data_IF_623529627508
#
_entry.id   IF_623529627508
#
_cell.length_a   1.000
_cell.length_b   1.000
_cell.length_c   1.000
_cell.angle_alpha   90.00
_cell.angle_beta   90.00
_cell.angle_gamma   90.00
#
_symmetry.space_group_name_H-M   'P 1'
#
loop_
_entity.id
_entity.type
_entity.pdbx_description
1 polymer ?
#
# COMPACT_ATOMS: atom_id res chain seq x y z
N UNK A 1 6.05 42.34 -28.93
CA UNK A 1 5.61 42.30 -27.76
C UNK A 1 5.73 40.58 -27.60
N UNK A 2 4.71 40.19 -28.79
CA UNK A 2 5.03 38.45 -28.74
C UNK A 2 6.11 37.69 -28.37
N UNK A 3 7.45 38.09 -28.67
CA UNK A 3 8.97 37.65 -28.36
C UNK A 3 9.36 37.98 -27.32
N UNK A 4 8.96 38.95 -27.02
CA UNK A 4 9.18 39.32 -25.77
C UNK A 4 8.95 38.35 -23.97
N UNK A 5 7.24 38.66 -24.57
CA UNK A 5 6.50 37.87 -23.79
C UNK A 5 6.90 36.52 -23.19
N UNK A 6 7.35 35.57 -24.74
CA UNK A 6 7.56 34.13 -25.05
C UNK A 6 9.33 33.89 -24.33
N UNK A 7 10.11 35.11 -24.21
CA UNK A 7 11.56 35.08 -23.53
C UNK A 7 11.24 35.47 -21.88
N UNK A 8 10.26 36.02 -21.30
CA UNK A 8 10.09 36.30 -20.04
C UNK A 8 9.44 34.74 -19.04
N UNK A 9 8.54 34.67 -19.73
CA UNK A 9 8.18 32.99 -19.57
C UNK A 9 9.05 32.01 -19.87
N UNK A 10 9.64 31.91 -20.72
CA UNK A 10 11.39 31.06 -20.83
C UNK A 10 11.70 30.77 -19.59
N UNK A 11 12.09 32.01 -19.12
CA UNK A 11 13.21 32.45 -17.97
C UNK A 11 12.41 32.37 -16.56
N UNK A 12 11.33 32.93 -16.35
CA UNK A 12 10.71 32.10 -15.63
C UNK A 12 10.43 30.63 -14.93
N UNK A 13 10.25 29.90 -16.14
CA UNK A 13 10.06 28.31 -16.48
C UNK A 13 11.50 27.84 -16.06
N UNK A 14 12.53 28.47 -16.56
CA UNK A 14 14.30 27.88 -16.19
C UNK A 14 14.23 28.09 -14.43
N UNK A 15 13.80 29.58 -14.23
CA UNK A 15 14.15 29.90 -12.93
C UNK A 15 13.04 28.75 -11.64
N UNK A 16 11.70 28.47 -12.25
CA UNK A 16 10.95 27.11 -11.66
C UNK A 16 11.88 26.22 -11.31
N UNK A 17 11.83 25.73 -12.53
CA UNK A 17 12.46 24.34 -12.27
C UNK A 17 14.15 24.44 -11.78
N UNK A 18 14.74 25.62 -11.39
CA UNK A 18 16.12 25.71 -10.84
C UNK A 18 16.13 25.60 -9.16
N UNK A 19 14.56 26.00 -8.98
CA UNK A 19 14.04 26.20 -7.72
C UNK A 19 13.58 24.98 -7.20
N UNK A 20 12.81 24.07 -8.24
CA UNK A 20 12.43 22.78 -7.83
C UNK A 20 13.53 21.96 -7.59
N UNK A 21 14.67 21.69 -8.17
CA UNK A 21 15.74 20.75 -8.56
C UNK A 21 16.63 21.23 -7.23
N UNK A 22 16.68 22.61 -6.45
CA UNK A 22 17.78 23.00 -4.96
C UNK A 22 16.27 22.46 -4.07
N UNK A 23 15.41 23.21 -4.10
CA UNK A 23 14.72 22.12 -2.95
C UNK A 23 14.49 20.51 -2.85
N UNK A 24 14.99 19.76 -4.48
CA UNK A 24 15.03 18.33 -4.17
C UNK A 24 15.97 18.15 -3.76
N UNK A 25 17.22 18.69 -3.49
CA UNK A 25 18.61 18.20 -3.45
C UNK A 25 18.12 18.34 -1.69
N UNK A 26 17.62 19.78 -1.43
CA UNK A 26 17.19 19.84 -0.14
C UNK A 26 16.55 19.28 0.70
N UNK A 27 15.56 18.67 0.56
CA UNK A 27 14.73 17.42 0.57
C UNK A 27 15.55 15.93 1.03
N UNK A 28 15.92 15.85 -0.22
CA UNK A 28 17.20 14.52 0.21
C UNK A 28 18.10 14.58 1.06
N UNK A 29 19.02 15.78 1.59
CA UNK A 29 19.92 16.01 2.02
C UNK A 29 19.13 15.83 3.89
N UNK A 30 18.32 16.66 3.59
CA UNK A 30 17.45 16.14 5.37
C UNK A 30 17.26 15.51 5.26
N UNK A 31 16.62 14.29 4.58
CA UNK A 31 15.84 12.92 4.94
C UNK A 31 16.83 12.12 5.47
N UNK A 32 15.96 11.88 6.99
CA UNK A 32 16.61 10.92 7.92
C UNK A 32 15.75 9.51 8.05
N UNK A 33 15.40 8.73 7.35
CA UNK A 33 15.04 7.28 6.80
C UNK A 33 14.71 6.60 9.06
N UNK A 34 13.35 6.47 8.93
CA UNK A 34 13.39 5.81 9.99
C UNK A 34 13.96 4.43 10.45
N UNK A 35 14.56 3.61 10.95
CA UNK A 35 14.48 2.33 10.90
C UNK A 35 12.99 1.36 11.11
N UNK A 36 12.34 0.13 10.30
CA UNK A 36 11.88 0.01 10.13
C UNK A 36 11.49 -0.76 11.44
N UNK A 37 9.81 -1.51 11.69
CA UNK A 37 9.24 -1.66 12.83
C UNK A 37 9.93 -2.72 13.25
N UNK A 38 9.89 -2.96 14.86
CA UNK A 38 10.44 -3.92 15.02
C UNK A 38 9.33 -5.29 16.04
N UNK A 39 9.98 -6.56 15.88
CA UNK A 39 8.49 -7.40 15.89
C UNK A 39 8.76 -8.54 14.97
N UNK A 40 7.88 -9.41 15.12
CA UNK A 40 7.38 -10.57 14.54
C UNK A 40 6.60 -9.73 13.11
N UNK A 41 6.89 -10.29 11.45
CA UNK A 41 6.28 -9.86 10.36
C UNK A 41 4.94 -10.76 9.68
N UNK A 42 4.84 -11.90 11.50
CA UNK A 42 3.42 -12.69 10.95
C UNK A 42 3.15 -12.70 12.43
N UNK A 43 1.95 -13.46 12.45
CA UNK A 43 0.41 -13.08 13.68
C UNK A 43 -0.49 -13.43 13.86
N UNK A 44 -1.16 -13.86 14.08
CA UNK A 44 -2.64 -13.99 14.26
C UNK A 44 -3.31 -13.47 14.97
N UNK A 45 -4.29 -12.10 14.92
CA UNK A 45 -5.44 -11.73 15.45
C UNK A 45 -6.80 -12.58 16.04
N UNK A 46 -6.90 -12.66 17.41
CA UNK A 46 -7.94 -13.43 18.15
C UNK A 46 -9.14 -12.42 17.97
N UNK A 47 -10.65 -12.67 17.65
CA UNK A 47 -11.36 -11.92 18.00
C UNK A 47 -11.59 -11.80 19.36
N UNK A 48 -11.88 -10.99 20.42
CA UNK A 48 -12.79 -10.60 21.53
C UNK A 48 -13.19 -11.77 22.04
N UNK A 49 -12.72 -12.84 23.03
CA UNK A 49 -13.02 -13.65 23.73
C UNK A 49 -14.60 -13.63 24.17
N UNK A 50 -15.71 -14.28 23.05
CA UNK A 50 -16.79 -14.78 23.23
C UNK A 50 -16.33 -16.39 23.14
N UNK A 51 -16.27 -16.98 24.36
CA UNK A 51 -16.41 -18.12 25.22
C UNK A 51 -15.61 -19.35 24.49
N UNK A 52 -15.17 -20.60 25.11
CA UNK A 52 -14.16 -21.57 24.10
C UNK A 52 -14.75 -22.58 22.92
N UNK A 53 -13.85 -22.62 22.30
CA UNK A 53 -13.28 -23.58 21.43
C UNK A 53 -14.24 -23.21 20.27
N UNK A 54 -13.92 -22.40 19.59
CA UNK A 54 -15.02 -22.64 17.50
C UNK A 54 -13.92 -23.43 17.30
N UNK A 55 -14.18 -24.51 16.51
CA UNK A 55 -12.71 -25.12 15.51
C UNK A 55 -12.40 -24.22 15.02
N UNK A 56 -10.87 -24.67 14.68
CA UNK A 56 -9.80 -24.03 13.99
C UNK A 56 -9.87 -23.54 11.97
N UNK A 57 -11.87 -24.07 11.42
CA UNK A 57 -11.28 -24.28 10.17
C UNK A 57 -12.03 -23.00 9.31
N UNK A 58 -11.98 -21.50 10.22
CA UNK A 58 -12.39 -20.88 9.22
C UNK A 58 -11.53 -19.52 9.79
N UNK A 59 -9.99 -19.78 10.23
CA UNK A 59 -9.45 -18.61 10.23
C UNK A 59 -9.23 -18.31 8.85
N UNK A 60 -9.61 -16.94 8.77
CA UNK A 60 -8.86 -15.81 7.60
C UNK A 60 -7.17 -15.46 7.21
N UNK A 61 -6.78 -15.72 6.63
CA UNK A 61 -5.21 -15.29 6.20
C UNK A 61 -4.92 -13.73 5.11
N UNK A 62 -4.69 -12.99 5.50
CA UNK A 62 -3.97 -11.48 5.14
C UNK A 62 -2.66 -12.03 4.71
N UNK A 63 -2.09 -11.45 3.33
CA UNK A 63 -0.80 -11.04 3.08
C UNK A 63 -0.50 -9.48 2.93
N UNK A 64 0.59 -9.30 3.12
CA UNK A 64 0.75 -7.99 3.06
C UNK A 64 1.89 -8.34 1.93
N UNK A 65 2.38 -7.58 0.44
CA UNK A 65 3.39 -6.79 -0.21
C UNK A 65 3.53 -5.41 -0.38
N UNK A 66 4.87 -5.10 -0.06
CA UNK A 66 5.20 -3.87 0.05
C UNK A 66 6.51 -3.24 0.28
N UNK A 67 6.63 -1.98 0.40
CA UNK A 67 8.02 -1.63 0.53
C UNK A 67 7.66 -0.70 2.14
N UNK A 68 8.10 0.41 2.65
CA UNK A 68 8.69 0.72 4.20
C UNK A 68 7.15 0.96 4.88
N UNK A 69 6.15 0.70 4.14
CA UNK A 69 4.50 1.25 4.82
C UNK A 69 4.27 -0.28 4.89
N UNK A 70 4.73 -1.11 4.85
CA UNK A 70 4.74 -2.91 5.07
C UNK A 70 5.49 -3.18 6.01
N UNK A 71 6.61 -2.89 5.72
CA UNK A 71 7.81 -2.94 7.25
C UNK A 71 7.31 -2.47 8.55
N UNK A 72 6.29 -1.05 8.08
CA UNK A 72 6.19 -0.05 9.06
C UNK A 72 7.02 1.08 9.69
N UNK A 73 7.90 1.41 9.02
CA UNK A 73 9.29 2.43 9.11
C UNK A 73 7.99 3.85 9.59
N UNK A 74 8.76 4.26 11.05
CA UNK A 74 8.14 5.36 11.82
C UNK A 74 7.44 4.47 12.32
N UNK A 75 6.71 3.23 12.95
CA UNK A 75 6.54 2.88 13.70
C UNK A 75 7.29 2.82 15.30
N UNK A 76 6.64 3.19 16.23
CA UNK A 76 7.38 2.46 17.63
C UNK A 76 7.05 1.41 18.22
N UNK A 77 5.80 0.73 17.90
CA UNK A 77 5.70 -0.29 18.13
C UNK A 77 6.37 -1.60 18.10
N UNK A 78 6.33 -2.62 19.26
CA UNK A 78 7.29 -3.48 19.26
C UNK A 78 6.92 -5.04 18.90
N UNK A 79 5.51 -4.85 18.22
CA UNK A 79 4.57 -6.15 18.21
C UNK A 79 4.68 -6.27 16.46
N UNK A 80 5.55 -5.63 15.41
CA UNK A 80 5.73 -5.76 14.29
C UNK A 80 5.10 -4.61 13.46
N UNK A 81 4.97 -4.82 12.38
CA UNK A 81 4.45 -3.55 11.39
C UNK A 81 3.06 -2.82 12.02
N UNK A 82 2.59 -2.08 12.10
CA UNK A 82 1.36 -1.66 13.07
C UNK A 82 0.38 -1.52 11.93
N UNK A 83 -0.05 -1.49 10.57
CA UNK A 83 -0.53 -1.61 9.10
C UNK A 83 -1.13 -3.01 9.02
N UNK A 84 -0.33 -4.21 8.79
CA UNK A 84 -0.48 -5.31 8.48
C UNK A 84 -1.40 -5.82 10.10
N UNK A 85 -0.82 -5.63 11.57
CA UNK A 85 -1.61 -6.09 12.59
C UNK A 85 -2.78 -5.67 12.59
N UNK A 86 -2.74 -4.62 13.00
CA UNK A 86 -4.12 -3.72 13.03
C UNK A 86 -4.93 -3.91 11.74
N UNK A 87 -5.00 -4.00 10.76
CA UNK A 87 -5.64 -4.34 10.36
C UNK A 87 -6.12 -6.16 10.37
N UNK A 88 -5.54 -6.92 10.48
CA UNK A 88 -5.83 -8.41 10.79
C UNK A 88 -6.41 -7.80 12.08
N UNK A 89 -6.39 -7.24 13.33
CA UNK A 89 -7.34 -7.19 14.94
C UNK A 89 -8.71 -6.66 14.47
N UNK A 90 -8.97 -5.59 13.54
CA UNK A 90 -9.91 -4.85 13.19
C UNK A 90 -10.86 -5.79 12.29
N UNK A 91 -10.14 -6.81 11.53
CA UNK A 91 -10.61 -7.77 10.66
C UNK A 91 -11.33 -8.73 11.98
N UNK A 92 -10.77 -9.44 12.91
CA UNK A 92 -10.91 -10.98 13.63
C UNK A 92 -12.03 -9.97 14.41
N UNK A 93 -12.34 -8.44 14.99
CA UNK A 93 -13.20 -8.22 15.77
C UNK A 93 -14.23 -8.37 14.88
N UNK A 94 -14.33 -7.57 13.72
CA UNK A 94 -15.75 -7.45 12.50
C UNK A 94 -16.05 -8.65 11.90
N UNK A 95 -15.41 -9.68 11.69
CA UNK A 95 -15.66 -10.60 11.29
C UNK A 95 -16.10 -11.33 12.23
N UNK A 96 -16.19 -11.96 13.47
CA UNK A 96 -15.98 -12.69 14.76
C UNK A 96 -14.67 -13.79 13.99
N UNK A 97 -13.90 -14.15 13.84
CA UNK A 97 -13.03 -14.96 13.19
C UNK A 97 -11.54 -15.09 13.81
N UNK A 98 -10.66 -15.74 13.74
CA UNK A 98 -8.93 -15.41 13.81
C UNK A 98 -8.65 -15.19 12.28
N UNK A 99 -7.63 -13.74 11.98
CA UNK A 99 -7.55 -13.75 11.43
C UNK A 99 -6.01 -13.68 11.40
N UNK A 100 -5.32 -14.48 10.73
CA UNK A 100 -3.99 -14.63 10.40
C UNK A 100 -3.16 -13.61 9.45
N UNK A 101 -2.06 -13.00 9.57
CA UNK A 101 -1.37 -12.09 8.71
C UNK A 101 -0.13 -12.12 8.50
N UNK A 102 0.36 -11.84 7.43
CA UNK A 102 2.26 -11.75 7.12
C UNK A 102 2.50 -10.81 6.45
N UNK A 103 3.58 -10.03 6.53
CA UNK A 103 4.04 -8.80 5.82
C UNK A 103 5.09 -9.15 5.38
N UNK A 104 5.38 -9.17 4.10
CA UNK A 104 6.60 -9.34 2.92
C UNK A 104 7.04 -7.72 2.37
N UNK A 105 7.56 -7.18 3.04
CA UNK A 105 8.21 -5.92 2.87
C UNK A 105 9.55 -5.67 2.17
N UNK A 106 10.06 -4.72 1.70
CA UNK A 106 11.76 -4.45 1.90
C UNK A 106 11.58 -2.77 1.74
N UNK A 107 12.16 -2.27 2.66
CA UNK A 107 11.64 -0.25 2.42
C UNK A 107 12.59 -0.41 0.85
N UNK A 108 12.00 0.92 0.30
CA UNK A 108 12.75 1.24 -0.80
C UNK A 108 11.95 0.54 -2.02
N UNK A 109 11.14 -0.72 -1.99
CA UNK A 109 10.29 -1.53 -3.10
C UNK A 109 9.45 -0.77 -3.96
N UNK A 110 9.68 -1.09 -5.51
CA UNK A 110 9.30 -1.12 -6.31
C UNK A 110 8.18 -2.19 -6.57
N UNK A 111 7.40 -1.91 -7.80
CA UNK A 111 6.38 -2.76 -8.58
C UNK A 111 7.67 -4.17 -8.66
N UNK A 112 8.50 -4.16 -9.36
CA UNK A 112 9.04 -4.85 -9.66
C UNK A 112 9.88 -5.63 -8.56
N UNK A 113 10.23 -5.43 -7.70
CA UNK A 113 11.06 -5.84 -6.27
C UNK A 113 9.95 -6.30 -5.39
N UNK A 114 8.61 -6.40 -5.55
CA UNK A 114 7.50 -6.80 -5.54
C UNK A 114 7.27 -8.22 -5.95
N UNK A 115 7.64 -8.26 -7.61
CA UNK A 115 7.36 -9.69 -8.29
C UNK A 115 8.56 -10.20 -7.64
N UNK A 116 10.00 -9.73 -7.60
CA UNK A 116 11.24 -10.33 -8.08
C UNK A 116 11.32 -11.32 -6.36
N UNK A 117 11.11 -10.20 -5.20
CA UNK A 117 11.03 -10.82 -4.08
C UNK A 117 10.09 -10.93 -2.94
N UNK A 118 9.02 -10.24 -3.52
CA UNK A 118 7.51 -10.52 -2.70
C UNK A 118 6.85 -11.92 -2.84
N UNK A 119 6.94 -11.99 -4.32
CA UNK A 119 5.25 -12.62 -4.55
C UNK A 119 6.16 -14.43 -4.10
N UNK A 120 7.73 -14.48 -4.52
CA UNK A 120 7.92 -16.29 -4.11
C UNK A 120 7.82 -16.39 -2.67
N UNK A 121 7.65 -15.26 -1.66
CA UNK A 121 7.45 -15.87 0.06
C UNK A 121 5.84 -15.32 -0.23
N UNK A 122 4.82 -15.07 -1.01
CA UNK A 122 3.39 -15.31 -1.06
C UNK A 122 3.64 -16.61 -1.42
N UNK A 123 3.53 -17.18 -2.48
CA UNK A 123 3.62 -18.88 -2.86
C UNK A 123 4.13 -19.89 -2.18
N UNK A 124 5.43 -19.33 -1.01
CA UNK A 124 6.00 -20.51 -0.07
C UNK A 124 4.70 -20.07 1.09
N UNK A 125 4.03 -18.97 1.51
CA UNK A 125 2.69 -18.57 2.50
C UNK A 125 1.59 -19.51 2.16
N UNK A 126 1.23 -19.38 0.57
CA UNK A 126 -0.04 -20.33 0.28
C UNK A 126 0.32 -21.52 0.15
N UNK A 127 1.42 -22.29 -0.24
CA UNK A 127 1.80 -23.92 -0.06
C UNK A 127 1.94 -23.76 1.77
N UNK A 128 1.98 -23.48 2.41
CA UNK A 128 2.28 -23.17 3.96
C UNK A 128 0.76 -23.82 4.04
N UNK A 129 -0.20 -22.20 3.96
CA UNK A 129 -1.47 -22.59 4.55
C UNK A 129 -2.41 -23.75 3.50
N UNK A 130 -1.99 -23.94 2.57
CA UNK A 130 -2.67 -25.11 1.99
C UNK A 130 -2.30 -26.61 2.48
N UNK A 131 -0.89 -26.69 3.14
CA UNK A 131 -0.65 -27.86 4.09
C UNK A 131 -1.83 -27.81 5.38
N UNK A 132 -1.81 -26.80 5.81
CA UNK A 132 -2.80 -26.46 6.89
C UNK A 132 -4.30 -26.63 6.88
N UNK A 133 -4.40 -26.77 5.46
CA UNK A 133 -6.25 -26.95 4.72
C UNK A 133 -6.95 -25.66 5.12
N UNK A 134 -5.93 -24.57 4.74
CA UNK A 134 -6.33 -22.97 4.59
C UNK A 134 -5.88 -22.57 3.50
N UNK A 135 -6.65 -20.99 3.01
CA UNK A 135 -6.26 -20.49 1.75
C UNK A 135 -5.69 -19.03 2.42
N UNK A 136 -4.74 -18.71 1.50
CA UNK A 136 -4.64 -16.51 1.38
C UNK A 136 -5.88 -15.77 1.07
N UNK A 137 -6.63 -15.50 1.82
CA UNK A 137 -8.28 -14.98 1.63
C UNK A 137 -7.89 -13.27 0.94
N UNK A 138 -6.66 -12.81 0.93
CA UNK A 138 -6.79 -11.52 0.82
C UNK A 138 -5.17 -10.92 0.88
N UNK A 139 -4.49 -10.52 -0.59
CA UNK A 139 -3.50 -9.68 -0.72
C UNK A 139 -3.61 -8.30 -0.98
N UNK A 140 -2.84 -7.48 0.12
CA UNK A 140 -2.93 -6.11 0.33
C UNK A 140 -0.87 -5.85 -0.30
N UNK A 141 -1.64 -4.88 -1.80
CA UNK A 141 -0.54 -4.80 -2.65
C UNK A 141 -0.23 -2.90 -1.92
N UNK A 142 1.30 -2.55 -1.51
CA UNK A 142 1.55 -1.17 -1.41
C UNK A 142 2.90 -0.90 -1.64
N UNK A 143 2.52 -0.07 -2.75
CA UNK A 143 3.08 0.47 -3.90
C UNK A 143 3.05 1.85 -4.57
N UNK A 144 4.06 2.00 -5.24
CA UNK A 144 3.73 3.08 -6.31
C UNK A 144 4.92 4.43 -6.15
N UNK A 145 5.10 4.82 -4.70
CA UNK A 145 5.94 5.82 -4.55
C UNK A 145 6.80 5.36 -5.03
N UNK A 146 7.57 4.59 -4.64
CA UNK A 146 9.01 4.03 -5.59
C UNK A 146 9.45 3.86 -6.34
N UNK A 147 8.02 3.46 -7.34
CA UNK A 147 7.76 3.46 -8.56
C UNK A 147 8.30 4.52 -9.31
N UNK A 148 7.47 5.57 -8.72
CA UNK A 148 7.50 7.21 -9.16
C UNK A 148 8.70 7.57 -9.38
N UNK A 149 9.55 7.53 -7.96
CA UNK A 149 10.96 8.13 -7.63
C UNK A 149 11.90 7.14 -9.00
N UNK A 150 12.12 6.42 -8.96
CA UNK A 150 13.03 5.51 -9.61
C UNK A 150 12.72 6.16 -10.98
N UNK A 151 11.54 6.19 -11.95
CA UNK A 151 11.09 7.12 -12.97
C UNK A 151 11.69 8.81 -12.49
N UNK A 152 11.72 9.56 -11.76
CA UNK A 152 11.76 10.77 -11.56
C UNK A 152 13.29 10.92 -11.41
N UNK A 153 13.76 10.28 -10.16
CA UNK A 153 14.95 10.70 -9.62
C UNK A 153 16.27 10.08 -10.34
N UNK A 154 16.25 8.77 -11.16
CA UNK A 154 17.15 7.63 -11.30
C UNK A 154 16.75 8.31 -13.00
N UNK A 155 16.04 8.83 -13.07
CA UNK A 155 15.72 9.34 -14.53
C UNK A 155 15.46 8.16 -15.95
N UNK A 156 14.59 7.38 -15.17
CA UNK A 156 14.36 6.52 -16.01
C UNK A 156 13.05 6.48 -16.46
N UNK A 157 12.94 7.36 -17.67
CA UNK A 157 11.21 7.88 -18.28
C UNK A 157 11.00 6.87 -18.46
N UNK A 158 11.00 5.34 -18.77
CA UNK A 158 10.37 4.16 -19.53
C UNK A 158 9.49 3.76 -18.55
N UNK A 159 9.73 3.50 -17.14
CA UNK A 159 8.79 3.27 -15.85
C UNK A 159 8.16 4.13 -15.47
N UNK A 160 7.23 4.86 -16.89
CA UNK A 160 6.41 5.97 -16.44
C UNK A 160 4.96 5.47 -15.80
N UNK A 161 4.22 6.00 -15.74
CA UNK A 161 2.77 5.30 -15.17
C UNK A 161 2.01 4.40 -15.70
N UNK A 162 1.80 4.76 -16.90
CA UNK A 162 0.97 3.39 -17.60
C UNK A 162 1.89 1.78 -17.80
N UNK A 163 3.25 2.03 -17.71
CA UNK A 163 4.22 0.58 -17.95
C UNK A 163 4.11 0.33 -15.93
N UNK A 164 4.29 1.28 -15.10
CA UNK A 164 3.61 0.58 -13.27
C UNK A 164 2.54 0.10 -13.50
N UNK A 165 1.41 0.59 -14.57
CA UNK A 165 -0.04 -0.17 -14.78
C UNK A 165 0.49 -1.51 -15.28
N UNK A 166 1.26 -1.33 -16.07
CA UNK A 166 1.23 -3.35 -16.61
C UNK A 166 2.05 -4.48 -16.04
N UNK A 167 2.57 -3.21 -14.72
CA UNK A 167 3.66 -3.87 -13.97
C UNK A 167 2.87 -4.94 -12.59
N UNK A 168 1.93 -4.06 -12.46
CA UNK A 168 0.92 -3.97 -11.63
C UNK A 168 -0.15 -5.00 -11.56
N UNK A 169 -0.63 -4.88 -13.25
CA UNK A 169 -1.57 -5.81 -13.75
C UNK A 169 -1.02 -7.09 -14.05
N UNK A 170 0.06 -7.57 -13.60
CA UNK A 170 1.07 -8.86 -13.81
C UNK A 170 1.19 -9.43 -12.62
N UNK A 171 1.30 -8.82 -11.98
CA UNK A 171 1.77 -8.97 -10.18
C UNK A 171 0.39 -9.11 -10.07
N UNK A 172 -0.76 -8.64 -9.88
CA UNK A 172 -2.40 -9.28 -9.77
C UNK A 172 -2.34 -10.13 -10.51
N UNK A 173 -2.13 -10.30 -11.74
CA UNK A 173 -2.67 -11.52 -12.50
C UNK A 173 -1.66 -12.81 -11.91
N UNK A 174 -0.47 -12.69 -11.24
CA UNK A 174 0.72 -13.50 -10.97
C UNK A 174 -0.14 -14.12 -9.14
N UNK A 175 -0.33 -13.23 -8.44
CA UNK A 175 -1.08 -13.04 -6.95
C UNK A 175 -2.56 -13.78 -7.28
N UNK A 176 -3.08 -13.87 -8.61
CA UNK A 176 -4.44 -14.53 -9.15
C UNK A 176 -3.85 -16.01 -9.14
N UNK A 177 -3.23 -16.08 -9.68
CA UNK A 177 -2.79 -17.70 -9.95
C UNK A 177 -2.42 -18.71 -9.02
N UNK A 178 -1.60 -17.69 -7.89
CA UNK A 178 -0.41 -18.02 -6.65
C UNK A 178 -2.19 -18.12 -6.03
N UNK A 179 -2.66 -17.64 -5.22
CA UNK A 179 -3.26 -17.52 -3.85
C UNK A 179 -5.04 -18.28 -4.30
N UNK A 180 -5.00 -18.18 -5.89
CA UNK A 180 -6.37 -18.47 -6.10
C UNK A 180 -7.18 -17.36 -6.72
N UNK A 181 -8.60 -17.30 -7.74
CA UNK A 181 -9.30 -16.67 -8.00
C UNK A 181 -10.32 -15.65 -7.03
N UNK A 182 -10.77 -16.72 -5.99
CA UNK A 182 -11.21 -16.03 -4.64
C UNK A 182 -10.56 -14.76 -3.81
N UNK A 183 -9.09 -14.88 -3.86
CA UNK A 183 -8.09 -14.37 -2.91
C UNK A 183 -8.36 -12.53 -3.12
N UNK A 184 -9.20 -11.90 -2.52
CA UNK A 184 -9.26 -10.34 -2.50
C UNK A 184 -8.39 -9.79 -2.87
N UNK A 185 -7.61 -8.60 -3.57
CA UNK A 185 -6.52 -7.82 -4.35
C UNK A 185 -6.50 -6.48 -3.65
N UNK A 186 -6.41 -5.73 -2.85
CA UNK A 186 -6.30 -4.29 -2.71
C UNK A 186 -5.34 -3.98 -2.89
N UNK A 187 -5.31 -3.03 -3.39
CA UNK A 187 -4.61 -1.29 -3.90
C UNK A 187 -4.96 0.07 -3.42
N UNK A 188 -4.22 -0.03 -1.96
CA UNK A 188 -4.36 0.96 -1.14
C UNK A 188 -3.56 2.08 -1.72
N UNK A 189 -4.37 3.35 -1.94
CA UNK A 189 -3.87 4.76 -2.03
C UNK A 189 -2.38 5.15 -1.46
N UNK A 190 -1.59 6.20 -1.92
CA UNK A 190 -0.67 6.39 -0.67
C UNK A 190 -0.96 8.13 -0.60
N UNK A 191 -1.21 8.45 0.47
CA UNK A 191 -1.79 10.27 0.36
C UNK A 191 -0.16 10.96 0.50
N UNK A 192 0.51 11.40 -0.45
CA UNK A 192 1.55 11.91 0.00
C UNK A 192 1.37 13.28 -0.92
N UNK A 193 0.08 13.95 -1.02
CA UNK A 193 -0.46 15.09 -0.56
C UNK A 193 -0.24 15.50 0.68
N UNK A 194 -0.51 14.99 1.46
CA UNK A 194 -0.93 15.15 3.30
C UNK A 194 0.55 15.13 3.76
N UNK A 195 1.91 14.59 2.99
CA UNK A 195 2.88 14.51 3.76
C UNK A 195 3.48 15.66 4.39
N UNK A 196 3.75 15.90 5.67
CA UNK A 196 4.29 17.09 6.05
C UNK A 196 5.76 17.54 5.07
N UNK A 197 6.41 16.45 5.28
CA UNK A 197 7.78 17.05 4.22
C UNK A 197 7.53 18.01 2.96
N UNK A 198 6.19 17.43 2.71
CA UNK A 198 5.90 18.63 1.13
C UNK A 198 5.31 19.63 1.69
N UNK A 199 4.79 19.86 2.55
CA UNK A 199 3.97 21.30 2.88
C UNK A 199 4.51 22.36 2.47
N UNK A 200 5.27 22.37 2.57
CA UNK A 200 6.75 24.08 2.64
C UNK A 200 7.59 24.28 1.49
N UNK A 201 7.43 23.43 0.54
CA UNK A 201 8.41 23.08 -0.35
C UNK A 201 7.93 23.38 -1.97
N UNK A 202 6.92 24.53 -2.62
CA UNK A 202 7.05 24.98 -3.50
C UNK A 202 8.12 25.75 -4.37
N UNK A 203 8.01 25.33 -5.41
CA UNK A 203 7.27 24.44 -6.16
C UNK A 203 7.53 22.93 -6.79
N UNK A 204 8.52 22.40 -5.71
CA UNK A 204 8.40 21.05 -5.63
C UNK A 204 7.49 20.01 -5.44
N UNK A 205 6.95 20.98 -4.49
CA UNK A 205 5.79 20.49 -3.95
C UNK A 205 4.27 19.93 -5.07
N UNK A 206 4.46 20.75 -5.73
CA UNK A 206 3.60 20.57 -6.82
C UNK A 206 3.94 19.35 -7.76
N UNK A 207 4.95 19.37 -8.37
CA UNK A 207 5.59 18.70 -9.59
C UNK A 207 5.21 16.60 -8.96
N UNK A 208 5.74 16.62 -7.27
CA UNK A 208 5.68 15.20 -6.68
C UNK A 208 4.49 14.72 -6.29
N UNK A 209 3.78 16.02 -6.07
CA UNK A 209 2.01 15.59 -5.90
C UNK A 209 1.37 14.94 -6.98
N UNK A 210 1.72 16.36 -7.77
CA UNK A 210 1.16 15.31 -9.93
C UNK A 210 1.41 14.86 -10.24
N UNK A 211 2.80 14.32 -10.12
CA UNK A 211 3.45 12.95 -10.58
C UNK A 211 2.44 11.94 -9.60
N UNK A 212 3.03 12.09 -7.99
CA UNK A 212 1.89 10.73 -7.35
C UNK A 212 0.90 10.51 -8.04
N UNK A 213 0.18 11.04 -8.16
CA UNK A 213 -1.67 11.39 -9.00
C UNK A 213 -1.75 10.58 -9.73
N UNK A 214 -0.22 10.67 -10.42
CA UNK A 214 -0.80 9.80 -12.07
C UNK A 214 -0.54 8.58 -12.15
N UNK A 215 0.74 7.79 -10.64
CA UNK A 215 0.43 6.19 -10.57
C UNK A 215 -1.04 6.12 -9.47
N UNK A 216 -1.24 6.73 -8.86
CA UNK A 216 -2.78 6.53 -8.04
C UNK A 216 -3.77 6.27 -8.77
N UNK A 217 -3.75 6.95 -10.02
CA UNK A 217 -5.10 7.09 -11.39
C UNK A 217 -4.47 5.38 -11.98
N UNK A 218 -3.29 5.03 -12.18
CA UNK A 218 -2.66 3.87 -12.39
C UNK A 218 -3.48 2.83 -11.51
N UNK A 219 -3.52 2.88 -10.31
CA UNK A 219 -3.98 1.66 -9.52
C UNK A 219 -5.74 1.71 -9.60
N UNK A 220 -6.41 3.05 -9.54
CA UNK A 220 -7.90 2.83 -9.93
C UNK A 220 -7.92 2.26 -11.12
N UNK A 221 -7.24 2.72 -12.54
CA UNK A 221 -7.40 2.20 -13.80
C UNK A 221 -7.54 0.68 -13.91
N UNK A 222 -6.45 0.43 -13.57
CA UNK A 222 -6.31 -1.34 -13.09
C UNK A 222 -7.48 -1.71 -12.80
N UNK A 223 -8.04 -1.41 -11.23
CA UNK A 223 -9.19 -1.82 -10.07
C UNK A 223 -10.43 -1.53 -10.87
N UNK A 224 -10.88 -0.76 -11.62
CA UNK A 224 -11.78 -0.53 -12.71
C UNK A 224 -11.56 -1.62 -13.91
N UNK A 225 -10.52 -1.61 -14.54
CA UNK A 225 -10.91 -2.52 -15.84
C UNK A 225 -11.01 -3.86 -15.42
N UNK A 226 -10.95 -4.58 -13.60
CA UNK A 226 -11.47 -5.84 -13.25
C UNK A 226 -12.69 -6.12 -13.11
N UNK A 227 -13.41 -7.16 -13.67
CA UNK A 227 -14.49 -7.62 -13.33
C UNK A 227 -14.80 -8.05 -11.31
N UNK A 228 -16.29 -7.36 -11.43
CA UNK A 228 -16.58 -7.23 -9.93
C UNK A 228 -16.26 -8.99 -9.25
N UNK A 229 -16.22 -10.23 -9.78
CA UNK A 229 -15.91 -11.57 -9.77
C UNK A 229 -14.24 -11.35 -9.23
N UNK A 230 -13.39 -10.98 -10.01
CA UNK A 230 -12.17 -10.87 -9.63
C UNK A 230 -11.71 -10.17 -8.29
N UNK A 231 -12.65 -9.76 -7.39
CA UNK A 231 -11.72 -9.09 -6.36
C UNK A 231 -10.86 -8.22 -5.95
N UNK A 232 -10.77 -7.30 -7.38
CA UNK A 232 -9.45 -6.15 -7.07
C UNK A 232 -9.92 -4.99 -7.05
N UNK A 233 -10.10 -4.50 -6.03
CA UNK A 233 -10.34 -2.86 -5.50
C UNK A 233 -9.32 -2.16 -5.51
N UNK A 234 -9.41 -1.04 -5.88
CA UNK A 234 -8.54 -0.16 -5.32
C UNK A 234 -9.43 0.83 -3.95
N UNK A 235 -8.36 1.18 -2.88
CA UNK A 235 -9.11 1.68 -1.86
C UNK A 235 -8.14 2.97 -1.44
N UNK A 236 -9.49 4.14 -2.17
CA UNK A 236 -8.77 5.73 -1.33
C UNK A 236 -8.27 5.82 -0.13
N UNK A 237 -7.49 7.15 -0.50
CA UNK A 237 -6.96 8.14 0.98
C UNK A 237 -7.92 8.09 1.77
N UNK A 238 -8.09 8.09 3.11
CA UNK A 238 -8.44 8.55 4.32
C UNK A 238 -8.46 10.21 4.04
N UNK A 239 -9.43 10.61 4.52
CA UNK A 239 -10.23 12.26 4.66
C UNK A 239 -9.26 12.94 5.74
N UNK A 240 -9.47 11.92 7.11
CA UNK A 240 -8.80 12.77 8.10
C UNK A 240 -7.61 12.64 8.59
N UNK A 241 -6.76 12.34 7.48
CA UNK A 241 -4.82 12.32 7.65
C UNK A 241 -4.46 14.09 7.91
N UNK A 242 -3.61 14.34 9.13
CA UNK A 242 -3.21 15.21 10.16
C UNK A 242 -1.65 15.09 10.30
N UNK A 243 -1.59 16.38 10.52
CA UNK A 243 0.14 16.38 10.97
C UNK A 243 0.62 15.37 12.31
N UNK A 244 -0.29 15.36 13.52
CA UNK A 244 -0.26 14.19 14.05
C UNK A 244 -0.05 12.43 14.18
N UNK A 245 -0.33 12.29 12.96
CA UNK A 245 -0.63 11.04 11.88
C UNK A 245 0.74 10.39 11.43
N UNK A 246 2.03 11.63 11.08
CA UNK A 246 2.99 11.24 10.53
C UNK A 246 4.43 10.87 11.96
N UNK A 247 5.24 10.22 11.88
CA UNK A 247 6.27 10.12 12.08
C UNK A 247 7.58 11.42 12.04
N UNK A 248 8.38 11.47 12.50
CA UNK A 248 9.99 12.77 12.82
C UNK A 248 10.14 12.53 11.16
N UNK A 249 9.96 11.98 10.39
CA UNK A 249 10.34 12.36 8.79
C UNK A 249 9.85 12.59 8.11
N UNK A 250 8.29 13.34 8.46
CA UNK A 250 7.29 14.06 7.80
C UNK A 250 6.53 13.30 6.55
N UNK A 251 7.27 11.82 6.12
CA UNK A 251 6.58 11.05 5.00
C UNK A 251 5.78 9.64 5.68
N UNK A 252 6.48 9.11 6.18
CA UNK A 252 5.68 7.71 7.08
C UNK A 252 4.75 8.09 8.27
N UNK A 253 3.70 7.54 8.25
CA UNK A 253 2.57 7.36 9.45
C UNK A 253 3.35 6.62 10.65
N UNK A 254 2.92 7.23 11.07
CA UNK A 254 3.52 6.71 12.83
C UNK A 254 2.26 5.57 13.37
N UNK A 255 2.49 5.19 14.48
CA UNK A 255 1.51 4.26 15.29
C UNK A 255 0.22 4.53 14.98
N UNK A 256 -0.11 5.60 15.22
CA UNK A 256 -1.24 5.91 15.46
C UNK A 256 -1.98 6.39 13.74
N UNK A 257 -1.35 6.78 12.86
CA UNK A 257 -1.29 6.88 11.39
C UNK A 257 -1.53 5.61 10.42
N UNK A 258 -0.88 4.52 10.90
CA UNK A 258 -1.53 3.25 10.27
C UNK A 258 -2.52 2.50 10.96
N UNK A 259 -2.74 2.90 12.20
CA UNK A 259 -3.86 2.34 12.35
C UNK A 259 -5.41 3.00 12.19
N UNK A 260 -5.49 4.37 12.04
CA UNK A 260 -6.33 4.94 11.04
C UNK A 260 -6.50 4.25 9.76
N UNK A 261 -5.62 4.42 9.18
CA UNK A 261 -5.39 3.86 7.62
C UNK A 261 -5.70 2.42 7.44
N UNK A 262 -5.38 0.93 8.59
CA UNK A 262 -5.70 0.18 8.78
C UNK A 262 -7.55 0.28 8.77
N UNK A 263 -7.82 1.20 9.62
CA UNK A 263 -9.53 1.16 9.80
C UNK A 263 -10.01 1.44 8.74
N UNK A 264 -9.81 2.62 7.59
CA UNK A 264 -10.11 3.05 6.60
C UNK A 264 -10.15 2.27 5.50
N UNK A 265 -8.98 1.55 5.38
CA UNK A 265 -9.28 -0.03 4.42
C UNK A 265 -10.02 -0.77 4.68
N UNK A 266 -10.14 -1.28 6.11
CA UNK A 266 -11.25 -2.14 6.78
C UNK A 266 -12.76 -1.32 6.35
N UNK A 267 -12.66 -0.14 6.51
CA UNK A 267 -14.19 0.15 5.98
C UNK A 267 -14.53 0.50 4.61
N UNK A 268 -13.88 0.60 3.73
CA UNK A 268 -13.74 0.83 2.60
C UNK A 268 -14.17 -0.72 1.75
N UNK A 269 -12.57 -1.60 2.66
CA UNK A 269 -13.57 -3.35 1.97
C UNK A 269 -14.81 -3.71 2.33
N UNK A 270 -15.29 -3.34 3.37
CA UNK A 270 -16.48 -3.76 4.29
C UNK A 270 -17.81 -2.34 3.58
N UNK A 271 -17.69 -1.97 2.84
CA UNK A 271 -18.80 -1.11 1.47
C UNK A 271 -18.99 -1.42 0.15
N UNK A 272 -17.45 -1.94 -0.10
CA UNK A 272 -17.23 -2.81 -1.67
C UNK A 272 -17.95 -4.07 -1.24
N UNK A 273 -19.15 -4.32 -2.00
CA UNK A 273 -20.24 -5.46 -2.41
C UNK A 273 -19.52 -6.64 -3.25
N UNK A 274 -18.64 -5.96 -3.94
CA UNK A 274 -17.99 -6.87 -4.89
C UNK A 274 -16.85 -7.79 -4.21
N UNK A 275 -15.82 -7.03 -3.52
CA UNK A 275 -14.85 -7.64 -3.16
C UNK A 275 -15.58 -8.31 -1.55
N UNK A 276 -16.67 -7.65 -0.91
CA UNK A 276 -17.27 -8.75 0.35
C UNK A 276 -18.01 -10.30 -0.67
N UNK A 277 -18.25 -10.14 -1.59
CA UNK A 277 -18.87 -11.41 -2.07
C UNK A 277 -18.31 -12.69 -2.28
N UNK A 278 -16.87 -12.86 -2.45
CA UNK A 278 -16.55 -13.88 -2.22
C UNK A 278 -15.53 -13.74 -1.14
N UNK A 279 -15.14 -12.97 -0.80
CA UNK A 279 -14.16 -13.50 0.85
C UNK A 279 -14.96 -13.59 1.78
N UNK A 280 -16.60 -13.53 1.86
CA UNK A 280 -17.54 -13.77 3.00
C UNK A 280 -18.30 -15.02 2.42
N UNK A 281 -18.39 -15.35 1.22
CA UNK A 281 -18.50 -16.87 0.64
C UNK A 281 -17.60 -17.95 1.00
N UNK A 282 -16.53 -17.81 0.74
CA UNK A 282 -15.40 -18.44 1.62
C UNK A 282 -16.21 -19.11 3.23
N UNK A 283 -16.41 -18.27 4.34
CA UNK A 283 -17.29 -18.88 5.36
C UNK A 283 -18.76 -19.96 5.22
N UNK A 284 -18.95 -19.98 3.90
CA UNK A 284 -20.21 -20.62 4.08
C UNK A 284 -20.21 -22.25 3.18
N UNK A 285 -18.89 -22.22 2.50
CA UNK A 285 -18.74 -23.58 2.13
C UNK A 285 -18.34 -24.51 2.85
N UNK A 286 -19.17 -26.15 2.88
CA UNK A 286 -18.91 -26.96 3.92
C UNK A 286 -17.59 -27.68 2.99
N UNK A 287 -16.41 -28.15 4.07
CA UNK A 287 -14.89 -28.67 3.29
C UNK A 287 -15.52 -30.17 2.49
#
# INVERSE_FOLDING_TARGET
MFRSAGRLLGAAGLGTVAVAGSQAVYVRTNFALPPDATGPSTGVAAPAPLTPSVPSSTQKNLVFLGDSLVTGVGCRSREGPVLPRHLAELMARSLHTPVGWSAFGETGADVGMLREKMLPQLKAEVERRKQEGQHVDMVVIMCGLNDMKVCMLHMQPWLHPHWFRQQLQRLVDEIKETAGENCAVLLPSVPLERAPRFANVWPLSTFIIGAALLWEKQKQALAASRAPSEQVAFIAQPEEIHLEHFCEDGMHPNDTGYELWAAHILECFLKDRACKSGFFNALQRPS
#
